data_IF_089778912269
#
_entry.id   IF_089778912269
#
_cell.length_a   1.000
_cell.length_b   1.000
_cell.length_c   1.000
_cell.angle_alpha   90.00
_cell.angle_beta   90.00
_cell.angle_gamma   90.00
#
_symmetry.space_group_name_H-M   'P 1'
#
loop_
_entity.id
_entity.type
_entity.pdbx_description
1 polymer ?
#
# COMPACT_ATOMS: atom_id res chain seq x y z
N UNK A 1 -0.08 20.83 -21.09
CA UNK A 1 -0.48 20.33 -22.32
C UNK A 1 -0.44 20.73 -23.63
N UNK A 2 -0.75 22.07 -23.77
CA UNK A 2 -0.68 22.94 -25.19
C UNK A 2 0.86 22.84 -25.47
N UNK A 3 2.32 22.68 -24.65
CA UNK A 3 3.34 22.60 -25.29
C UNK A 3 4.02 21.58 -25.44
N UNK A 4 3.64 20.18 -25.28
CA UNK A 4 3.74 18.82 -25.60
C UNK A 4 3.16 18.46 -26.88
N UNK A 5 2.14 19.44 -27.28
CA UNK A 5 1.59 18.43 -28.35
C UNK A 5 1.61 19.89 -29.63
N UNK A 6 2.37 20.41 -29.48
CA UNK A 6 3.57 21.47 -30.07
C UNK A 6 4.86 20.91 -30.89
N UNK A 7 5.63 20.38 -29.87
CA UNK A 7 6.70 19.47 -30.44
C UNK A 7 6.73 18.42 -30.42
N UNK A 8 5.60 17.27 -30.58
CA UNK A 8 5.76 16.22 -30.76
C UNK A 8 4.67 15.95 -31.64
N UNK A 9 4.46 15.23 -32.79
CA UNK A 9 3.75 14.74 -33.54
C UNK A 9 2.47 13.39 -32.85
N UNK A 10 2.83 12.81 -31.69
CA UNK A 10 2.24 12.22 -30.52
C UNK A 10 2.54 12.51 -29.13
N UNK A 11 1.63 12.32 -28.07
CA UNK A 11 1.93 12.14 -26.56
C UNK A 11 1.47 11.57 -26.22
N UNK A 12 2.22 10.30 -25.78
CA UNK A 12 1.50 9.32 -24.97
C UNK A 12 1.36 8.94 -23.75
N UNK A 13 0.62 9.48 -22.95
CA UNK A 13 0.12 10.12 -21.44
C UNK A 13 0.25 8.81 -20.53
N UNK A 14 1.69 8.02 -20.15
CA UNK A 14 1.72 6.90 -18.96
C UNK A 14 1.29 7.31 -17.47
N UNK A 15 1.00 8.46 -17.26
CA UNK A 15 0.83 8.63 -15.67
C UNK A 15 0.15 8.05 -14.74
N UNK A 16 -0.47 6.74 -15.16
CA UNK A 16 -1.38 5.89 -14.04
C UNK A 16 -2.00 6.46 -13.52
N UNK A 17 -3.15 5.48 -12.95
CA UNK A 17 -3.84 6.38 -11.86
C UNK A 17 -3.56 7.09 -10.53
N UNK A 18 -3.66 8.11 -10.46
CA UNK A 18 -2.83 8.97 -9.55
C UNK A 18 -3.90 8.79 -8.37
N UNK A 19 -5.50 9.13 -9.18
CA UNK A 19 -6.41 9.21 -7.45
C UNK A 19 -6.30 8.23 -6.46
N UNK A 20 -6.56 8.04 -5.53
CA UNK A 20 -6.80 6.58 -4.60
C UNK A 20 -8.46 6.90 -4.69
N UNK A 21 -9.17 5.57 -4.80
CA UNK A 21 -10.41 5.55 -4.73
C UNK A 21 -10.71 5.83 -2.77
N UNK A 22 -11.59 7.20 -2.68
CA UNK A 22 -11.90 7.47 -1.11
C UNK A 22 -12.89 6.77 -1.02
N UNK A 23 -13.46 6.05 0.42
CA UNK A 23 -14.11 5.49 1.15
C UNK A 23 -15.26 5.90 1.78
N UNK A 24 -16.13 6.07 1.15
CA UNK A 24 -17.58 7.01 1.82
C UNK A 24 -18.05 6.49 3.08
N UNK A 25 -17.13 6.57 4.19
CA UNK A 25 -17.75 6.39 5.44
C UNK A 25 -17.43 7.17 6.70
N UNK A 26 -18.37 7.74 7.22
CA UNK A 26 -17.56 8.09 8.80
C UNK A 26 -16.24 8.55 9.11
N UNK A 27 -14.89 9.31 9.29
CA UNK A 27 -13.89 9.35 9.66
C UNK A 27 -12.77 8.60 8.77
N UNK A 28 -13.44 8.74 7.27
CA UNK A 28 -12.10 8.37 6.08
C UNK A 28 -11.30 9.63 6.08
N UNK A 29 -11.51 10.64 6.41
CA UNK A 29 -10.51 12.35 6.55
C UNK A 29 -9.82 11.97 7.89
N UNK A 30 -9.66 10.89 8.97
CA UNK A 30 -9.07 11.38 9.90
C UNK A 30 -7.75 10.59 9.89
N UNK A 31 -7.01 11.44 10.46
CA UNK A 31 -4.99 11.30 10.46
C UNK A 31 -4.49 10.10 10.24
N UNK A 32 -4.74 9.38 10.74
CA UNK A 32 -4.22 8.14 10.42
C UNK A 32 -4.59 6.92 9.48
N UNK A 33 -5.31 7.82 8.42
CA UNK A 33 -6.16 6.89 7.34
C UNK A 33 -5.26 7.40 5.83
N UNK A 34 -4.71 6.04 5.40
CA UNK A 34 -4.28 6.30 4.29
C UNK A 34 -4.48 5.47 3.01
N UNK A 35 -4.31 5.72 1.58
CA UNK A 35 -4.58 4.97 0.35
C UNK A 35 -3.63 4.58 0.60
N UNK A 36 -3.73 3.24 -0.36
CA UNK A 36 -2.68 2.24 -0.41
C UNK A 36 -1.33 2.80 -1.34
N UNK A 37 -1.79 3.76 -2.12
CA UNK A 37 -0.80 4.53 -2.48
C UNK A 37 0.06 5.13 -1.63
N UNK A 38 -0.57 6.10 -0.71
CA UNK A 38 0.32 6.70 0.19
C UNK A 38 1.18 5.89 1.05
N UNK A 39 1.17 4.83 1.65
CA UNK A 39 1.11 3.87 2.40
C UNK A 39 2.90 3.30 1.81
N UNK A 40 2.03 2.87 0.41
CA UNK A 40 3.34 2.47 -0.46
C UNK A 40 4.60 3.62 -0.95
N UNK A 41 3.95 5.15 -1.12
CA UNK A 41 4.73 5.81 -1.10
C UNK A 41 6.09 6.16 -0.28
N UNK A 42 5.33 6.27 1.13
CA UNK A 42 5.95 6.07 2.48
C UNK A 42 6.94 5.00 2.39
N UNK A 43 6.75 3.62 2.51
CA UNK A 43 8.02 2.59 2.58
C UNK A 43 8.80 2.81 1.79
N UNK A 44 8.65 2.86 0.28
CA UNK A 44 9.50 3.52 -0.84
C UNK A 44 10.10 4.77 -0.91
N UNK A 45 10.18 5.67 0.47
CA UNK A 45 11.03 6.24 0.34
C UNK A 45 11.15 7.93 -0.15
N UNK A 46 9.68 7.74 -1.10
CA UNK A 46 8.71 9.06 -1.94
C UNK A 46 9.22 10.50 -1.29
N UNK A 47 10.06 11.13 -1.37
CA UNK A 47 9.94 12.49 -0.73
C UNK A 47 8.62 12.99 -0.41
N UNK A 48 8.94 13.81 1.01
CA UNK A 48 7.47 14.12 1.63
C UNK A 48 5.77 12.96 1.93
N UNK A 49 6.30 11.94 1.41
CA UNK A 49 5.72 11.00 1.88
C UNK A 49 5.09 10.81 3.69
N UNK A 50 3.49 10.61 3.71
CA UNK A 50 3.53 10.80 5.61
C UNK A 50 3.67 9.44 5.68
N UNK A 51 4.42 9.46 7.57
CA UNK A 51 4.68 8.24 8.00
C UNK A 51 2.94 8.02 8.64
N UNK A 52 2.69 6.74 9.06
CA UNK A 52 1.95 6.20 9.76
C UNK A 52 1.91 5.98 10.70
N UNK A 53 0.90 6.41 11.66
CA UNK A 53 1.30 5.68 13.12
C UNK A 53 0.79 4.34 13.53
N UNK A 54 1.80 3.57 13.89
CA UNK A 54 2.06 2.43 14.23
C UNK A 54 1.64 2.04 15.63
N UNK A 55 0.95 2.66 15.99
CA UNK A 55 1.01 2.47 18.06
C UNK A 55 -0.11 1.84 18.28
N UNK A 56 -1.12 1.14 17.76
CA UNK A 56 -2.28 0.11 17.61
C UNK A 56 -1.85 -0.91 17.27
N UNK A 57 -2.30 -2.12 18.18
CA UNK A 57 -2.23 -3.24 18.11
C UNK A 57 -2.76 -3.62 16.72
N UNK A 58 -4.12 -3.48 16.03
CA UNK A 58 -4.41 -3.52 15.22
C UNK A 58 -4.76 -2.60 13.98
N UNK A 59 -4.54 -3.18 12.82
CA UNK A 59 -4.63 -2.24 11.81
C UNK A 59 -5.31 -3.11 10.40
N UNK A 60 -6.66 -1.93 10.10
CA UNK A 60 -7.25 -2.98 8.82
C UNK A 60 -7.09 -2.15 7.56
N UNK A 61 -7.07 -3.00 6.74
CA UNK A 61 -6.73 -2.76 4.84
C UNK A 61 -7.43 -3.32 4.66
N UNK A 62 -8.03 -2.21 3.43
CA UNK A 62 -9.57 -2.29 2.61
C UNK A 62 -8.93 -2.82 1.59
N UNK A 63 -9.30 -3.71 0.75
CA UNK A 63 -8.78 -4.17 -0.20
C UNK A 63 -8.62 -5.63 -0.51
N UNK A 64 -8.94 -6.07 -2.20
CA UNK A 64 -8.67 -7.26 -2.85
C UNK A 64 -7.47 -7.52 -3.37
N UNK A 65 -6.75 -6.34 -3.82
CA UNK A 65 -5.82 -6.78 -4.53
C UNK A 65 -4.44 -6.32 -4.41
N UNK A 66 -3.14 -7.19 -5.39
CA UNK A 66 -2.24 -6.97 -4.72
C UNK A 66 -1.32 -6.10 -4.01
N UNK A 67 -1.55 -4.94 -4.41
CA UNK A 67 -1.27 -4.00 -3.05
C UNK A 67 -1.41 -3.84 -1.72
N UNK A 68 -2.93 -4.74 -1.20
CA UNK A 68 -3.45 -4.79 -0.34
C UNK A 68 -2.54 -5.69 0.81
N UNK A 69 -1.80 -6.75 0.08
CA UNK A 69 -1.22 -8.02 0.47
C UNK A 69 0.43 -7.54 0.28
N UNK A 70 1.22 -6.33 0.01
CA UNK A 70 2.24 -6.21 -0.46
C UNK A 70 2.16 -4.89 1.00
N UNK A 71 0.71 -4.09 1.32
CA UNK A 71 1.00 -3.74 2.66
C UNK A 71 1.05 -4.22 3.91
N UNK A 72 -0.31 -5.49 3.85
CA UNK A 72 0.06 -6.46 4.79
C UNK A 72 1.85 -6.89 5.31
N UNK A 73 2.13 -7.53 4.18
CA UNK A 73 3.45 -8.20 4.33
C UNK A 73 4.81 -7.34 4.90
N UNK A 74 4.33 -6.37 4.45
CA UNK A 74 5.49 -4.73 5.03
C UNK A 74 5.17 -4.83 6.63
N UNK A 75 3.68 -4.86 6.63
CA UNK A 75 3.39 -4.63 8.10
C UNK A 75 3.58 -6.11 8.98
N UNK A 76 4.03 -6.88 8.27
CA UNK A 76 3.87 -8.23 9.61
C UNK A 76 5.02 -8.71 9.57
N UNK A 77 6.60 -8.03 9.10
CA UNK A 77 7.61 -8.36 9.24
C UNK A 77 8.63 -7.30 8.99
N UNK A 78 9.36 -6.55 9.98
CA UNK A 78 10.57 -5.71 9.64
C UNK A 78 11.73 -6.75 9.46
N UNK A 79 11.88 -7.77 9.88
CA UNK A 79 13.31 -8.23 10.13
C UNK A 79 13.83 -8.61 8.33
N UNK A 80 12.82 -9.06 7.43
CA UNK A 80 13.05 -9.46 5.98
C UNK A 80 13.47 -8.16 5.40
N UNK A 81 12.43 -6.90 5.95
CA UNK A 81 12.87 -6.14 4.96
C UNK A 81 13.75 -5.40 5.22
N UNK A 82 15.00 -5.86 6.34
CA UNK A 82 16.52 -5.23 6.07
C UNK A 82 17.39 -6.03 4.98
N UNK A 83 16.62 -7.13 4.31
CA UNK A 83 17.60 -7.48 3.17
C UNK A 83 17.09 -6.98 1.97
N UNK A 84 16.04 -6.23 1.96
CA UNK A 84 15.74 -5.04 0.37
C UNK A 84 15.97 -3.36 0.48
N UNK A 85 15.19 -2.97 -0.36
CA UNK A 85 15.80 -1.51 -0.25
C UNK A 85 14.74 -0.44 0.23
N UNK A 86 14.37 -1.21 1.12
CA UNK A 86 13.50 -0.48 1.96
C UNK A 86 14.40 0.56 2.69
N UNK A 87 14.15 1.88 2.83
CA UNK A 87 14.97 3.23 3.70
C UNK A 87 14.85 2.38 5.11
N UNK A 88 15.99 3.07 6.04
CA UNK A 88 16.39 2.44 7.01
C UNK A 88 15.48 3.26 8.38
N UNK A 89 14.88 4.45 8.08
CA UNK A 89 13.96 5.26 8.83
C UNK A 89 12.55 4.51 8.70
N UNK A 90 12.13 4.04 7.59
CA UNK A 90 11.23 3.52 7.66
C UNK A 90 10.94 1.96 8.33
N UNK A 91 12.11 1.38 8.56
CA UNK A 91 12.80 -0.04 9.27
C UNK A 91 12.68 0.43 10.60
N UNK A 92 13.18 1.45 11.19
CA UNK A 92 12.96 2.09 12.60
C UNK A 92 11.74 1.83 12.74
N UNK A 93 10.61 2.32 12.21
CA UNK A 93 9.42 3.16 12.43
C UNK A 93 8.65 1.72 12.64
N UNK A 94 8.57 0.40 11.56
CA UNK A 94 8.31 -0.70 11.80
C UNK A 94 8.75 -1.81 12.52
N UNK A 95 10.44 -1.80 13.05
CA UNK A 95 10.48 -2.40 14.25
C UNK A 95 9.94 -2.10 15.51
N UNK A 96 9.69 -0.41 15.69
CA UNK A 96 8.91 0.37 17.20
C UNK A 96 7.08 0.46 16.81
N UNK A 97 6.86 -0.54 15.72
CA UNK A 97 4.97 -1.08 15.58
C UNK A 97 4.76 -1.83 16.84
N UNK A 98 3.50 -1.05 17.02
CA UNK A 98 2.59 -2.14 17.89
C UNK A 98 1.90 -3.36 17.19
N UNK A 99 1.95 -3.14 15.95
CA UNK A 99 0.87 -4.18 15.04
C UNK A 99 1.12 -5.61 15.26
N UNK A 100 -0.13 -6.00 15.44
CA UNK A 100 0.10 -7.83 15.88
C UNK A 100 -1.48 -8.26 14.94
N UNK A 101 -2.29 -7.38 15.05
CA UNK A 101 -3.34 -8.02 14.18
C UNK A 101 -3.75 -7.57 13.02
N UNK A 102 -3.21 -7.81 11.53
CA UNK A 102 -3.56 -7.25 10.44
C UNK A 102 -5.21 -7.74 10.05
N UNK A 103 -6.19 -6.79 9.35
CA UNK A 103 -7.21 -7.48 9.22
C UNK A 103 -7.28 -7.12 7.54
N UNK A 104 -7.44 -7.65 6.11
CA UNK A 104 -7.85 -7.38 5.17
C UNK A 104 -9.10 -7.32 4.85
N UNK A 105 -10.06 -6.47 4.40
CA UNK A 105 -11.61 -6.25 3.94
C UNK A 105 -11.63 -6.51 2.68
N UNK A 106 -12.31 -7.78 2.28
CA UNK A 106 -12.69 -7.26 0.73
C UNK A 106 -14.19 -7.01 0.48
N UNK A 107 -14.85 -6.68 -0.41
CA UNK A 107 -15.68 -5.77 -0.76
C UNK A 107 -16.63 -7.33 -1.50
N UNK A 108 -16.07 -8.16 -1.88
CA UNK A 108 -16.11 -9.38 -2.97
C UNK A 108 -16.09 -10.51 -2.46
N UNK A 109 -16.15 -11.79 -3.13
CA UNK A 109 -15.87 -12.84 -2.51
C UNK A 109 -14.51 -13.56 -2.75
N UNK A 110 -14.15 -15.25 -1.93
CA UNK A 110 -12.65 -15.23 -2.71
C UNK A 110 -12.45 -15.36 -4.18
N UNK A 111 -13.34 -15.54 -4.57
CA UNK A 111 -13.87 -15.70 -6.06
C UNK A 111 -12.95 -14.03 -7.04
N UNK A 112 -13.04 -12.95 -6.86
CA UNK A 112 -12.86 -11.96 -6.90
C UNK A 112 -11.71 -11.29 -6.32
N UNK A 113 -10.26 -12.16 -5.68
CA UNK A 113 -9.20 -11.54 -5.56
C UNK A 113 -8.76 -11.23 -6.94
N UNK A 114 -8.21 -10.22 -6.48
CA UNK A 114 -7.25 -10.00 -8.02
C UNK A 114 -5.30 -10.04 -7.70
N UNK A 115 -5.75 -10.90 -6.68
CA UNK A 115 -4.63 -11.18 -6.82
C UNK A 115 -3.57 -12.51 -7.58
N UNK A 116 -2.41 -12.29 -8.17
CA UNK A 116 -1.81 -13.14 -9.28
C UNK A 116 -1.93 -14.40 -7.81
N UNK A 117 -1.95 -15.74 -8.16
CA UNK A 117 -1.71 -17.06 -7.78
C UNK A 117 -0.36 -17.60 -6.86
N UNK A 118 0.63 -16.54 -7.37
CA UNK A 118 2.13 -16.58 -6.61
C UNK A 118 2.35 -16.30 -5.36
N UNK A 119 1.48 -15.70 -4.84
CA UNK A 119 1.84 -15.36 -3.55
C UNK A 119 1.07 -15.79 -2.43
N UNK A 120 0.35 -16.80 -2.76
CA UNK A 120 -0.48 -17.82 -1.71
C UNK A 120 0.38 -19.05 -1.39
N UNK A 121 0.94 -19.19 -0.64
CA UNK A 121 1.50 -20.85 -0.59
C UNK A 121 0.60 -21.50 -0.80
N UNK A 122 1.07 -22.63 -2.18
CA UNK A 122 0.12 -23.17 -2.06
C UNK A 122 0.24 -24.78 -0.94
N UNK A 123 -0.16 -24.91 -0.15
CA UNK A 123 -0.31 -26.49 0.72
C UNK A 123 -0.62 -27.53 -0.61
N UNK A 124 0.76 -28.01 -1.08
CA UNK A 124 0.21 -29.06 -1.32
C UNK A 124 -0.23 -30.38 -0.39
N UNK A 125 -1.53 -30.71 -0.71
CA UNK A 125 -1.92 -32.23 -0.09
C UNK A 125 -1.12 -33.35 -1.06
#
# INVERSE_FOLDING_TARGET
MNELTRHYDAVLLAYGAHRPRKLNVPGADSTNVFSGSDFVSWYNGVPNAKEPLLDDPNVIIVGNGNVALDCARVLSTAKWLRTTDVPEDVITVLEQSKVKNIKIIGRRGPQDVSGIFSCFPQSRS
#
